data_IF_145199840459
#
_entry.id   IF_145199840459
#
_cell.length_a   1.000
_cell.length_b   1.000
_cell.length_c   1.000
_cell.angle_alpha   90.00
_cell.angle_beta   90.00
_cell.angle_gamma   90.00
#
_symmetry.space_group_name_H-M   'P 1'
#
loop_
_entity.id
_entity.type
_entity.pdbx_description
1 polymer ?
#
# COMPACT_ATOMS: atom_id res chain seq x y z
N UNK A 1 -19.80 7.32 -16.50
CA UNK A 1 -18.96 8.53 -16.54
C UNK A 1 -17.41 7.67 -16.74
N UNK A 2 -16.86 8.12 -18.12
CA UNK A 2 -15.69 8.25 -18.46
C UNK A 2 -14.78 9.16 -18.27
N UNK A 3 -14.05 9.12 -17.25
CA UNK A 3 -12.87 10.50 -16.85
C UNK A 3 -12.01 10.29 -17.69
N UNK A 4 -11.55 11.16 -18.05
CA UNK A 4 -9.52 11.28 -19.33
C UNK A 4 -8.54 10.92 -18.14
N UNK A 5 -7.83 10.67 -18.81
CA UNK A 5 -6.70 10.85 -17.92
C UNK A 5 -6.65 12.05 -16.80
N UNK A 6 -6.53 12.99 -17.28
CA UNK A 6 -5.61 14.19 -16.46
C UNK A 6 -7.07 14.23 -15.43
N UNK A 7 -7.99 13.93 -15.72
CA UNK A 7 -8.99 13.89 -14.80
C UNK A 7 -8.95 12.64 -13.61
N UNK A 8 -8.71 11.63 -14.20
CA UNK A 8 -8.73 10.50 -13.02
C UNK A 8 -7.78 10.83 -12.29
N UNK A 9 -6.32 11.30 -12.51
CA UNK A 9 -4.91 11.89 -11.62
C UNK A 9 -5.23 12.79 -10.60
N UNK A 10 -6.35 13.76 -11.16
CA UNK A 10 -6.67 14.62 -10.60
C UNK A 10 -7.49 14.06 -9.20
N UNK A 11 -9.06 13.32 -9.94
CA UNK A 11 -9.57 12.11 -8.80
C UNK A 11 -8.71 11.33 -7.72
N UNK A 12 -8.18 10.82 -8.00
CA UNK A 12 -7.16 9.94 -7.40
C UNK A 12 -6.18 11.23 -5.94
N UNK A 13 -5.33 12.38 -6.55
CA UNK A 13 -5.18 13.08 -5.45
C UNK A 13 -6.35 13.80 -4.96
N UNK A 14 -7.29 13.91 -4.97
CA UNK A 14 -8.06 14.53 -4.28
C UNK A 14 -8.82 13.75 -3.42
N UNK A 15 -8.77 12.09 -3.84
CA UNK A 15 -9.35 10.96 -2.62
C UNK A 15 -8.17 11.21 -1.66
N UNK A 16 -6.71 10.96 -2.03
CA UNK A 16 -5.59 11.04 -1.01
C UNK A 16 -6.02 12.24 0.03
N UNK A 17 -5.93 13.36 -0.66
CA UNK A 17 -6.25 14.82 0.72
C UNK A 17 -7.35 14.76 1.41
N UNK A 18 -8.41 14.10 0.73
CA UNK A 18 -9.68 13.72 1.94
C UNK A 18 -9.40 12.56 2.93
N UNK A 19 -8.70 11.90 2.26
CA UNK A 19 -8.53 10.33 3.47
C UNK A 19 -7.42 10.14 4.34
N UNK A 20 -6.72 11.47 4.23
CA UNK A 20 -5.68 12.16 5.24
C UNK A 20 -6.09 12.55 6.24
N UNK A 21 -7.46 13.39 6.08
CA UNK A 21 -7.65 13.95 7.07
C UNK A 21 -9.38 12.98 8.06
N UNK A 22 -8.89 11.75 7.65
CA UNK A 22 -9.36 10.82 8.50
C UNK A 22 -8.79 10.31 9.96
N UNK A 23 -10.02 10.26 10.99
CA UNK A 23 -9.24 10.00 12.11
C UNK A 23 -8.44 8.55 12.17
N UNK A 24 -7.12 8.72 12.77
CA UNK A 24 -6.12 7.09 12.56
C UNK A 24 -5.52 7.26 11.82
N UNK A 25 -5.79 8.48 10.69
CA UNK A 25 -4.69 8.35 9.40
C UNK A 25 -3.22 8.80 10.07
N UNK A 26 -2.21 7.91 9.47
CA UNK A 26 -0.92 8.85 10.02
C UNK A 26 0.08 9.00 8.86
N UNK A 27 0.79 9.86 8.71
CA UNK A 27 1.96 9.81 7.73
C UNK A 27 2.71 9.59 7.81
N UNK A 28 3.71 8.74 6.32
CA UNK A 28 4.82 8.20 6.23
C UNK A 28 5.24 9.10 5.18
N UNK A 29 7.16 8.57 5.50
CA UNK A 29 8.01 9.97 4.05
C UNK A 29 7.24 9.72 2.67
N UNK A 30 7.33 10.68 1.78
CA UNK A 30 7.15 10.84 0.46
C UNK A 30 5.36 10.70 0.08
N UNK A 31 4.94 11.25 1.03
CA UNK A 31 3.40 11.20 1.09
C UNK A 31 2.64 10.14 1.05
N UNK A 32 3.22 9.24 1.34
CA UNK A 32 2.44 7.78 1.99
C UNK A 32 1.77 7.93 3.52
N UNK A 33 0.23 7.38 3.36
CA UNK A 33 -0.58 7.08 4.76
C UNK A 33 -0.22 5.56 4.60
N UNK A 34 -1.29 5.69 6.25
CA UNK A 34 -1.20 4.83 6.59
C UNK A 34 -2.60 4.70 7.84
N UNK A 35 -3.45 3.90 8.02
CA UNK A 35 -3.72 3.10 8.90
C UNK A 35 -3.94 2.22 9.47
N UNK A 36 -3.71 1.60 11.15
CA UNK A 36 -3.48 0.46 11.64
C UNK A 36 -4.57 -0.07 11.67
N UNK A 37 -5.01 -1.50 11.37
CA UNK A 37 -5.74 -1.75 11.75
C UNK A 37 -6.02 -2.58 12.40
N UNK A 38 -4.67 -3.50 13.05
CA UNK A 38 -4.70 -4.44 13.84
C UNK A 38 -3.08 -4.50 14.48
N UNK A 39 -3.03 -4.29 15.50
CA UNK A 39 -1.28 -4.25 16.14
C UNK A 39 -0.74 -5.79 16.58
N UNK A 40 0.49 -5.76 15.66
CA UNK A 40 1.12 -7.24 15.97
C UNK A 40 1.91 -7.35 17.09
N UNK A 41 3.60 -7.64 16.64
CA UNK A 41 4.35 -8.19 18.00
C UNK A 41 5.37 -6.60 18.01
N UNK A 42 4.72 -5.40 19.43
CA UNK A 42 5.36 -3.65 19.71
C UNK A 42 7.34 -4.67 20.05
N UNK A 43 7.67 -5.60 19.25
CA UNK A 43 9.00 -5.24 20.02
C UNK A 43 10.15 -5.00 18.84
N UNK A 44 9.88 -3.54 18.36
CA UNK A 44 10.80 -2.96 17.65
C UNK A 44 11.45 -3.38 16.30
N UNK A 45 11.35 -4.72 15.79
CA UNK A 45 11.74 -5.47 14.75
C UNK A 45 10.77 -5.54 13.32
N UNK A 46 11.50 -4.75 12.70
CA UNK A 46 11.10 -4.29 11.64
C UNK A 46 11.66 -4.96 10.47
N UNK A 47 11.37 -4.83 9.22
CA UNK A 47 11.82 -5.99 8.03
C UNK A 47 12.74 -4.62 7.53
N UNK A 48 14.02 -5.01 7.04
CA UNK A 48 14.93 -4.41 6.18
C UNK A 48 15.14 -4.16 4.78
N UNK A 49 15.32 -3.27 4.06
CA UNK A 49 15.37 -3.56 2.61
C UNK A 49 15.70 -5.21 2.03
N UNK A 50 16.66 -5.86 2.48
CA UNK A 50 16.95 -6.86 1.81
C UNK A 50 16.72 -8.17 2.52
N UNK A 51 15.21 -7.81 3.57
CA UNK A 51 15.10 -9.14 3.95
C UNK A 51 14.13 -9.81 3.41
N UNK A 52 13.47 -11.05 3.59
CA UNK A 52 12.09 -11.43 2.79
C UNK A 52 10.70 -11.40 3.67
N UNK A 53 9.99 -10.84 3.14
CA UNK A 53 8.97 -10.70 4.08
C UNK A 53 7.72 -11.59 3.34
N UNK A 54 7.25 -12.03 4.60
CA UNK A 54 6.21 -13.13 4.17
C UNK A 54 4.70 -11.90 4.45
N UNK A 55 3.70 -11.81 3.63
CA UNK A 55 2.63 -11.10 3.55
C UNK A 55 1.57 -12.06 3.02
N UNK A 56 0.12 -11.23 3.77
CA UNK A 56 -1.13 -11.32 2.85
C UNK A 56 -1.66 -9.59 2.73
N UNK A 57 -2.44 -9.72 1.68
CA UNK A 57 -2.50 -8.16 0.91
C UNK A 57 -3.88 -8.23 0.24
N UNK A 58 -4.67 -7.47 -0.01
CA UNK A 58 -5.16 -6.84 -1.28
C UNK A 58 -5.06 -5.52 -1.57
N UNK A 59 -4.68 -5.45 -2.68
CA UNK A 59 -5.09 -3.79 -3.25
C UNK A 59 -6.09 -3.39 -4.44
N UNK A 60 -6.34 -2.45 -3.94
CA UNK A 60 -7.87 -1.68 -4.69
C UNK A 60 -7.33 -0.04 -5.18
N UNK A 61 -7.78 0.43 -6.48
CA UNK A 61 -8.04 1.40 -6.56
C UNK A 61 -9.36 2.32 -6.00
N UNK A 62 -9.02 3.73 -6.17
CA UNK A 62 -9.94 4.36 -5.34
C UNK A 62 -11.45 4.22 -5.49
N UNK A 63 -12.02 3.79 -6.52
CA UNK A 63 -12.97 3.12 -6.63
C UNK A 63 -13.72 1.91 -6.11
N UNK A 64 -12.80 1.59 -5.09
CA UNK A 64 -12.72 -0.13 -4.58
C UNK A 64 -12.96 -1.10 -5.44
N UNK A 65 -12.03 -1.43 -6.31
CA UNK A 65 -11.92 -2.34 -7.35
C UNK A 65 -10.62 -3.25 -6.88
N UNK A 66 -10.82 -4.35 -6.68
CA UNK A 66 -9.56 -5.01 -6.39
C UNK A 66 -8.69 -5.43 -7.80
N UNK A 67 -7.24 -5.07 -7.99
CA UNK A 67 -6.70 -5.41 -8.67
C UNK A 67 -5.38 -6.59 -8.31
N UNK A 68 -5.52 -7.23 -7.15
CA UNK A 68 -4.61 -7.73 -7.18
C UNK A 68 -4.89 -8.11 -5.24
N UNK A 69 -4.26 -9.98 -5.02
CA UNK A 69 -4.58 -10.14 -3.66
C UNK A 69 -4.04 -11.50 -3.70
N UNK A 70 -3.41 -11.62 -2.04
CA UNK A 70 -2.67 -13.12 -1.81
C UNK A 70 -3.81 -13.58 -1.05
N UNK A 71 -4.99 -13.38 -0.82
CA UNK A 71 -6.17 -14.00 -0.09
C UNK A 71 -6.60 -14.80 -0.52
N UNK A 72 -6.90 -16.35 -0.07
CA UNK A 72 -7.33 -17.30 -0.55
C UNK A 72 -6.42 -18.40 -1.42
N UNK A 73 -4.97 -17.88 -1.34
CA UNK A 73 -3.65 -18.64 -1.29
C UNK A 73 -2.61 -18.37 -0.75
N UNK A 74 -1.77 -18.71 -0.84
CA UNK A 74 -0.46 -18.10 0.04
C UNK A 74 0.28 -17.10 -0.23
N UNK A 75 0.43 -16.51 1.09
CA UNK A 75 0.91 -15.65 1.24
C UNK A 75 2.17 -15.17 -0.25
N UNK A 76 2.78 -14.08 0.06
CA UNK A 76 3.44 -13.55 -1.07
C UNK A 76 4.54 -13.70 0.05
N UNK A 77 5.84 -13.77 -0.51
CA UNK A 77 7.19 -14.18 -0.03
C UNK A 77 7.92 -13.59 -0.84
N UNK A 78 8.74 -12.42 -0.43
CA UNK A 78 9.87 -11.63 -1.51
C UNK A 78 10.50 -10.56 -0.84
N UNK A 79 11.55 -10.12 -1.50
CA UNK A 79 12.43 -9.16 -0.72
C UNK A 79 11.78 -7.92 -0.71
N UNK A 80 11.99 -7.34 0.06
CA UNK A 80 11.05 -6.43 0.17
C UNK A 80 11.45 -5.03 -0.64
N UNK A 81 12.71 -5.19 -1.02
CA UNK A 81 13.56 -4.11 -2.19
C UNK A 81 12.82 -4.87 -3.44
N UNK A 82 12.07 -5.76 -3.98
CA UNK A 82 11.96 -6.01 -4.90
C UNK A 82 10.87 -5.53 -5.22
N UNK A 83 9.76 -4.56 -4.36
CA UNK A 83 8.46 -4.34 -3.86
C UNK A 83 8.25 -2.73 -4.71
N UNK A 84 7.10 -2.24 -4.65
CA UNK A 84 6.78 -0.73 -5.07
C UNK A 84 7.31 -0.18 -3.86
N UNK A 85 7.71 1.55 -4.18
CA UNK A 85 8.54 2.37 -2.90
C UNK A 85 7.28 2.20 -1.91
N UNK A 86 6.21 2.29 -2.39
CA UNK A 86 4.90 2.79 -0.98
C UNK A 86 5.43 1.60 -0.10
N UNK A 87 5.50 0.17 -0.61
CA UNK A 87 5.68 -1.02 0.18
C UNK A 87 7.20 -0.75 0.97
N UNK A 88 7.87 -0.67 0.32
CA UNK A 88 8.82 -0.42 1.25
C UNK A 88 9.43 0.61 1.90
N UNK A 89 8.69 1.17 1.71
CA UNK A 89 8.33 2.74 2.95
C UNK A 89 7.23 1.94 4.00
N UNK A 90 6.71 1.91 3.81
CA UNK A 90 5.77 1.27 4.91
C UNK A 90 5.98 0.16 5.82
N UNK A 91 6.16 -1.22 4.93
CA UNK A 91 6.75 -2.04 6.04
C UNK A 91 8.06 -2.24 6.86
N UNK A 92 8.97 -1.35 6.44
CA UNK A 92 9.30 -0.74 6.85
C UNK A 92 9.70 -0.32 8.59
N UNK A 93 8.12 0.02 8.55
CA UNK A 93 7.63 0.86 9.56
C UNK A 93 6.73 -0.06 10.36
N UNK A 94 6.74 -1.47 10.06
CA UNK A 94 5.81 -2.27 10.68
C UNK A 94 6.23 -3.57 11.21
N UNK A 95 5.84 -4.47 11.84
CA UNK A 95 6.35 -5.16 12.95
C UNK A 95 5.00 -6.87 12.18
N UNK A 96 5.76 -7.62 13.23
CA UNK A 96 5.26 -9.13 13.06
C UNK A 96 4.01 -9.24 13.23
N UNK A 97 3.18 -9.45 12.40
CA UNK A 97 1.29 -9.23 12.92
C UNK A 97 0.53 -8.15 12.64
N UNK A 98 1.18 -6.84 12.46
CA UNK A 98 0.46 -5.74 11.92
C UNK A 98 -0.06 -5.93 10.82
N UNK A 99 -1.61 -5.37 10.88
CA UNK A 99 -2.18 -5.04 9.62
C UNK A 99 -2.36 -3.48 9.54
N UNK A 100 -2.19 -3.53 8.34
CA UNK A 100 -1.81 -1.86 7.88
C UNK A 100 -3.28 -1.92 7.00
N UNK A 101 -3.78 -0.75 6.61
CA UNK A 101 -4.30 -0.29 4.77
C UNK A 101 -3.13 0.97 4.63
N UNK A 102 -2.75 0.65 3.61
CA UNK A 102 -1.87 1.71 3.46
C UNK A 102 -2.04 2.70 1.74
N UNK A 103 -1.88 4.07 2.11
CA UNK A 103 -2.73 4.73 0.70
C UNK A 103 -1.29 5.24 0.35
N UNK A 104 -0.66 4.86 -1.17
CA UNK A 104 0.33 5.26 -1.81
C UNK A 104 -0.50 6.30 -2.69
N UNK A 105 0.33 7.01 -3.11
CA UNK A 105 0.20 7.86 -3.91
C UNK A 105 0.99 7.56 -5.43
N UNK A 106 0.62 7.64 -6.89
CA UNK A 106 0.89 7.45 -7.96
C UNK A 106 2.57 7.24 -8.21
N UNK A 107 2.92 8.06 -7.05
CA UNK A 107 4.56 8.50 -7.74
C UNK A 107 5.59 7.63 -6.85
N UNK A 108 4.53 6.70 -5.99
CA UNK A 108 5.55 5.99 -5.21
C UNK A 108 4.90 4.25 -5.17
N UNK A 109 4.12 4.35 -6.19
CA UNK A 109 3.72 2.99 -7.10
C UNK A 109 4.18 2.55 -8.20
N UNK A 110 2.94 2.63 -9.09
CA UNK A 110 3.38 2.80 -10.64
C UNK A 110 3.07 3.76 -11.43
N UNK A 111 2.93 4.74 -11.04
CA UNK A 111 3.05 6.07 -11.72
C UNK A 111 2.34 6.68 -12.96
N UNK A 112 2.49 7.14 -13.61
CA UNK A 112 1.96 7.52 -14.96
C UNK A 112 1.58 6.09 -16.28
N UNK A 113 2.22 4.74 -15.81
CA UNK A 113 2.27 3.78 -16.24
C UNK A 113 1.02 2.84 -15.68
N UNK A 114 0.11 2.84 -16.93
CA UNK A 114 -0.77 1.45 -16.41
C UNK A 114 -0.41 -0.05 -15.89
N UNK A 115 -1.10 -0.69 -15.38
CA UNK A 115 -0.55 -2.03 -15.13
C UNK A 115 -2.28 -2.57 -15.53
N UNK A 116 -2.22 -3.72 -15.60
CA UNK A 116 -3.63 -4.57 -15.80
C UNK A 116 -3.94 -4.65 -14.29
N UNK A 117 -5.64 -3.57 -14.58
CA UNK A 117 -6.87 -3.07 -13.50
C UNK A 117 -6.12 -1.90 -12.98
N UNK A 118 -4.85 -1.52 -13.13
CA UNK A 118 -4.21 -0.38 -12.70
C UNK A 118 -3.70 0.91 -13.36
N UNK A 119 -5.31 1.51 -13.88
CA UNK A 119 -4.82 2.91 -14.83
C UNK A 119 -3.99 3.63 -14.45
N UNK A 120 -3.02 4.20 -15.06
CA UNK A 120 -1.96 5.28 -14.80
C UNK A 120 -2.00 6.50 -13.87
N UNK A 121 -1.39 6.93 -12.93
CA UNK A 121 -1.96 7.92 -12.06
C UNK A 121 -3.01 7.62 -11.16
N UNK A 122 -3.02 6.34 -10.39
CA UNK A 122 -3.55 5.62 -9.48
C UNK A 122 -3.08 5.81 -8.48
N UNK A 123 -3.96 6.50 -7.17
CA UNK A 123 -3.42 5.78 -5.74
C UNK A 123 -4.10 4.45 -5.43
N UNK A 124 -3.15 3.85 -4.79
CA UNK A 124 -3.13 2.62 -4.54
C UNK A 124 -3.63 2.32 -2.89
N UNK A 125 -4.19 1.70 -2.69
CA UNK A 125 -4.94 0.82 -1.32
C UNK A 125 -4.67 -0.37 -1.48
N UNK A 126 -3.65 -0.56 -0.27
CA UNK A 126 -2.93 -1.89 -0.16
C UNK A 126 -3.93 -2.32 1.23
N UNK A 127 -4.26 -3.26 1.96
CA UNK A 127 -4.70 -3.71 3.12
C UNK A 127 -3.16 -4.94 3.36
N UNK A 128 -2.32 -4.55 4.36
CA UNK A 128 -1.41 -5.00 3.88
C UNK A 128 -1.40 -6.06 5.55
N UNK A 129 -0.83 -7.28 5.79
CA UNK A 129 -0.80 -8.07 6.75
C UNK A 129 0.91 -8.93 6.69
N UNK A 130 1.67 -8.42 7.46
CA UNK A 130 3.14 -8.57 8.15
C UNK A 130 2.74 -10.03 8.61
N UNK A 131 3.52 -11.62 7.76
CA UNK A 131 3.45 -12.61 8.88
C UNK A 131 4.63 -12.84 9.10
N UNK A 132 5.79 -12.64 8.69
CA UNK A 132 7.28 -13.01 9.20
C UNK A 132 8.26 -12.07 8.39
N UNK A 133 9.21 -11.72 8.69
CA UNK A 133 10.81 -11.42 8.04
C UNK A 133 11.98 -12.58 8.40
N UNK A 134 12.50 -12.60 7.21
CA UNK A 134 13.93 -13.32 7.34
C UNK A 134 15.15 -12.98 6.38
#
# INVERSE_FOLDING_TARGET
MNMNKREYTQANKDWLTAKVQEEGVKSLPKGIYYKVLAEGKADGKHPMPRNIVTAHYTGRTIDGKQFDSSRGGAPLAIRLCDLIEGWIIAMQQMCVGDKWEVYIPAEMGYGKFSQPGIPGGSTLIFEIELLGIA
#
